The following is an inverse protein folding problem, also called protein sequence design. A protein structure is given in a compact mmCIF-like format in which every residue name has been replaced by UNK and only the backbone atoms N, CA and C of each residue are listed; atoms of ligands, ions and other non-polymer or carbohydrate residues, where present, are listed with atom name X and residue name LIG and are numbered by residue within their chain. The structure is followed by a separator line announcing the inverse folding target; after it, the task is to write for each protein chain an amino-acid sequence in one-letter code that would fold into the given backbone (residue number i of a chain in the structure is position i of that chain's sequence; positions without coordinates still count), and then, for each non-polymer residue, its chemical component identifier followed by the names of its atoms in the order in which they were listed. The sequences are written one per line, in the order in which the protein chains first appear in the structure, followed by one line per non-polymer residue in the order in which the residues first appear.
data_IF_110958010377
#
_entry.id   IF_110958010377
#
_cell.length_a   1.000
_cell.length_b   1.000
_cell.length_c   1.000
_cell.angle_alpha   90.00
_cell.angle_beta   90.00
_cell.angle_gamma   90.00
#
_symmetry.space_group_name_H-M   'P 1'
#
loop_
_entity.id
_entity.type
_entity.pdbx_description
1 polymer ?
#
# COMPACT_ATOMS: atom_id res chain seq x y z
N UNK A 1 10.29 33.54 20.81
CA UNK A 1 10.21 32.22 20.33
C UNK A 1 9.76 32.46 18.80
N UNK A 2 10.95 32.30 18.02
CA UNK A 2 10.66 32.46 16.34
C UNK A 2 9.84 31.15 16.03
N UNK A 3 8.53 31.27 15.60
CA UNK A 3 7.27 30.44 15.47
C UNK A 3 8.24 29.74 13.71
N UNK A 4 8.76 28.57 13.55
CA UNK A 4 9.29 27.51 12.65
C UNK A 4 7.52 27.63 11.73
N UNK A 5 7.77 28.12 10.24
CA UNK A 5 6.87 28.25 9.77
C UNK A 5 6.58 26.63 9.49
N UNK A 6 5.40 26.29 9.01
CA UNK A 6 5.00 24.73 9.20
C UNK A 6 5.64 23.91 7.46
N UNK A 7 6.31 23.58 8.01
CA UNK A 7 7.13 22.47 6.71
C UNK A 7 6.08 22.30 5.44
N UNK A 8 6.53 22.99 4.63
CA UNK A 8 5.80 23.08 3.08
C UNK A 8 5.40 21.22 2.96
N UNK A 9 4.76 20.38 2.70
CA UNK A 9 4.25 19.52 2.19
C UNK A 9 5.33 18.94 0.43
N UNK A 10 5.99 17.90 0.78
CA UNK A 10 6.85 17.63 0.07
C UNK A 10 6.48 16.79 -1.24
N UNK A 11 6.43 17.95 -2.09
CA UNK A 11 5.39 17.41 -3.51
C UNK A 11 6.11 15.38 -4.13
N UNK A 12 5.72 15.24 -4.88
CA UNK A 12 6.27 14.09 -5.92
C UNK A 12 6.46 13.91 -7.72
N UNK A 13 6.79 13.30 -7.83
CA UNK A 13 7.49 13.40 -8.97
C UNK A 13 5.95 13.53 -10.11
N UNK A 14 4.94 13.27 -9.56
CA UNK A 14 3.20 13.75 -10.17
C UNK A 14 2.95 15.29 -9.94
N UNK A 15 3.78 15.86 -8.93
CA UNK A 15 2.83 17.16 -8.22
C UNK A 15 2.40 17.35 -7.35
N UNK A 16 1.79 16.01 -6.71
CA UNK A 16 0.85 15.66 -5.84
C UNK A 16 1.32 15.49 -4.36
N UNK A 17 1.12 16.15 -3.40
CA UNK A 17 1.41 16.31 -1.74
C UNK A 17 1.82 14.29 -1.69
N UNK A 18 3.03 13.74 -0.95
CA UNK A 18 3.35 13.03 -0.98
C UNK A 18 2.49 11.67 0.13
N UNK A 19 1.69 12.27 0.83
CA UNK A 19 0.56 11.90 1.58
C UNK A 19 -0.61 11.13 0.59
N UNK A 20 -0.49 12.33 -0.03
CA UNK A 20 -2.45 12.07 -1.13
C UNK A 20 -1.67 10.88 -2.07
N UNK A 21 -0.47 10.56 -2.50
CA UNK A 21 -0.42 10.13 -3.53
C UNK A 21 -0.07 8.74 -2.66
N UNK A 22 0.56 8.58 -1.72
CA UNK A 22 0.47 7.24 -0.62
C UNK A 22 -1.17 7.36 -0.19
N UNK A 23 -1.64 7.53 -0.31
CA UNK A 23 -3.15 7.20 -0.20
C UNK A 23 -3.53 6.64 -1.12
N UNK A 24 -3.28 7.13 -2.18
CA UNK A 24 -3.92 6.60 -3.70
C UNK A 24 -3.39 5.26 -3.88
N UNK A 25 -1.50 4.85 -3.84
CA UNK A 25 -0.91 3.92 -3.48
C UNK A 25 -2.45 2.28 -3.11
N UNK A 26 -3.43 2.80 -2.00
CA UNK A 26 -4.43 1.92 -1.30
C UNK A 26 -5.37 1.67 -2.21
N UNK A 27 -5.95 2.90 -2.94
CA UNK A 27 -7.45 3.03 -3.79
C UNK A 27 -7.87 2.01 -4.40
N UNK A 28 -7.43 1.36 -4.62
CA UNK A 28 -7.61 0.63 -5.96
C UNK A 28 -7.18 -1.14 -5.83
N UNK A 29 -6.32 -0.97 -4.57
CA UNK A 29 -5.47 -1.94 -4.08
C UNK A 29 -4.58 -2.26 -5.01
N UNK A 30 -3.96 -3.32 -5.73
CA UNK A 30 -2.87 -3.31 -6.63
C UNK A 30 -2.88 -2.65 -7.81
N UNK A 31 -4.23 -1.85 -8.01
CA UNK A 31 -3.90 -1.53 -9.66
C UNK A 31 -2.86 -0.06 -9.50
N UNK A 32 -3.92 0.37 -8.63
CA UNK A 32 -2.62 1.62 -7.86
C UNK A 32 -1.44 2.02 -7.89
N UNK A 33 -1.17 0.98 -6.84
CA UNK A 33 0.17 0.39 -5.76
C UNK A 33 0.83 0.11 -7.62
N UNK A 34 0.52 -0.91 -8.53
CA UNK A 34 1.79 -1.09 -9.55
C UNK A 34 1.12 0.30 -10.39
N UNK A 35 0.79 0.91 -10.58
CA UNK A 35 0.40 2.56 -11.73
C UNK A 35 1.79 3.59 -10.56
N UNK A 36 1.52 3.78 -9.74
CA UNK A 36 2.20 4.44 -8.94
C UNK A 36 3.50 3.95 -9.06
N UNK A 37 4.18 2.47 -8.90
CA UNK A 37 5.22 2.11 -8.66
C UNK A 37 6.17 2.15 -10.60
N UNK A 38 5.24 2.34 -11.35
CA UNK A 38 5.83 2.78 -12.92
C UNK A 38 6.18 4.37 -13.36
N UNK A 39 5.03 5.22 -12.39
CA UNK A 39 5.33 6.55 -12.66
C UNK A 39 5.71 7.46 -11.48
N UNK A 40 6.17 6.98 -10.07
CA UNK A 40 6.37 7.91 -8.98
C UNK A 40 7.93 7.53 -9.21
N UNK A 41 8.80 8.72 -9.14
CA UNK A 41 10.55 8.75 -8.93
C UNK A 41 11.12 8.89 -7.91
N UNK A 42 10.43 9.64 -7.20
CA UNK A 42 11.24 10.84 -6.22
C UNK A 42 10.39 10.08 -4.72
N UNK A 43 9.66 9.85 -4.83
CA UNK A 43 9.15 9.24 -3.42
C UNK A 43 9.27 8.51 -2.85
N UNK A 44 10.34 7.93 -1.99
CA UNK A 44 10.62 6.80 -1.79
C UNK A 44 9.21 6.00 -1.22
N UNK A 45 8.88 7.06 0.01
CA UNK A 45 7.49 7.17 0.81
C UNK A 45 6.41 6.41 -0.08
N UNK A 46 5.89 7.13 -0.71
CA UNK A 46 4.76 6.43 -1.74
C UNK A 46 5.36 4.90 -2.64
N UNK A 47 6.33 5.60 -3.01
CA UNK A 47 7.02 3.54 -4.22
C UNK A 47 7.32 2.81 -2.88
N UNK A 48 7.03 2.83 -1.58
CA UNK A 48 7.19 1.85 -0.33
C UNK A 48 5.27 1.83 0.05
N UNK A 49 4.76 2.80 -0.42
CA UNK A 49 3.54 2.17 0.21
C UNK A 49 2.58 1.41 -1.29
N UNK A 50 2.59 1.82 -1.91
CA UNK A 50 2.49 1.57 -3.70
C UNK A 50 3.23 0.54 -3.73
N UNK A 51 4.84 -0.31 -3.50
CA UNK A 51 4.63 -2.01 -3.45
C UNK A 51 4.29 -2.64 -2.58
N UNK A 52 4.25 -2.06 -0.96
CA UNK A 52 3.10 -2.57 0.36
C UNK A 52 1.59 -3.13 -0.75
N UNK A 53 0.55 -2.19 -0.88
CA UNK A 53 -0.41 -2.45 -1.88
C UNK A 53 -0.31 -3.08 -2.51
N UNK A 54 0.71 -3.03 -3.64
CA UNK A 54 0.85 -4.55 -4.34
C UNK A 54 0.75 -5.22 -3.67
N UNK A 55 2.03 -6.23 -2.94
CA UNK A 55 1.90 -7.43 -2.82
C UNK A 55 0.88 -7.64 -1.69
N UNK A 56 0.34 -6.98 -1.06
CA UNK A 56 -0.51 -7.58 0.02
C UNK A 56 -2.00 -7.94 -0.52
N UNK A 57 -2.12 -6.78 -1.54
CA UNK A 57 -3.89 -7.35 -2.16
C UNK A 57 -3.44 -8.21 -3.28
N UNK A 58 -2.29 -8.34 -4.17
CA UNK A 58 -1.86 -9.46 -4.87
C UNK A 58 -2.51 -10.87 -4.23
N UNK A 59 -1.50 -11.17 -2.82
CA UNK A 59 -1.29 -12.21 -2.09
C UNK A 59 -2.89 -12.57 -1.60
N UNK A 60 -3.52 -11.44 -0.86
CA UNK A 60 -4.59 -12.28 -0.45
C UNK A 60 -5.76 -12.46 -1.93
N UNK A 61 -5.24 -11.44 -2.95
CA UNK A 61 -6.13 -12.36 -3.84
C UNK A 61 -6.05 -13.63 -4.82
N UNK A 62 -4.58 -14.08 -4.56
CA UNK A 62 -4.34 -15.06 -5.22
C UNK A 62 -4.47 -16.32 -4.17
N UNK A 63 -4.52 -16.32 -2.52
CA UNK A 63 -5.09 -16.99 -1.76
C UNK A 63 -6.64 -16.97 -2.02
N UNK A 64 -7.23 -15.95 -2.01
CA UNK A 64 -8.80 -16.40 -2.10
C UNK A 64 -9.09 -17.21 -3.40
N UNK A 65 -8.53 -16.93 -4.95
CA UNK A 65 -8.23 -17.86 -5.58
C UNK A 65 -7.94 -19.38 -5.03
N UNK A 66 -6.88 -19.75 -4.50
CA UNK A 66 -6.90 -21.12 -4.13
C UNK A 66 -7.50 -21.80 -3.32
N UNK A 67 -8.37 -20.98 -2.69
CA UNK A 67 -9.08 -21.77 -1.60
C UNK A 67 -10.63 -21.49 -1.87
N UNK A 68 -11.19 -21.17 -3.20
CA UNK A 68 -12.01 -21.21 -4.16
C UNK A 68 -12.93 -22.42 -3.80
N UNK A 69 -11.85 -23.68 -3.77
CA UNK A 69 -12.15 -24.75 -4.70
C UNK A 69 -12.59 -25.80 -3.63
N UNK A 70 -12.34 -25.63 -1.90
CA UNK A 70 -12.83 -26.04 -1.31
C UNK A 70 -13.92 -25.80 -0.10
N UNK A 71 -14.70 -26.88 -0.29
CA UNK A 71 -16.71 -26.88 0.07
C UNK A 71 -15.92 -26.16 1.53
N UNK A 72 -17.13 -25.28 2.45
CA UNK A 72 -17.29 -24.98 3.49
C UNK A 72 -16.26 -23.93 4.06
N UNK A 73 -14.56 -25.00 4.16
CA UNK A 73 -13.22 -24.55 4.47
C UNK A 73 -13.23 -22.54 3.54
N UNK A 74 -13.21 -23.17 2.18
CA UNK A 74 -12.48 -21.71 1.36
C UNK A 74 -13.77 -20.79 1.69
N UNK A 75 -14.74 -20.51 2.19
CA UNK A 75 -16.22 -19.85 2.58
C UNK A 75 -15.48 -18.96 3.44
N UNK A 76 -14.95 -20.15 4.62
CA UNK A 76 -14.84 -19.70 6.23
C UNK A 76 -13.22 -18.74 5.87
N UNK A 77 -12.65 -19.08 4.76
CA UNK A 77 -11.31 -18.75 4.64
C UNK A 77 -11.21 -17.56 4.08
N UNK A 78 -12.30 -17.44 2.98
CA UNK A 78 -12.39 -16.27 2.07
C UNK A 78 -13.44 -14.91 2.79
N UNK A 79 -14.02 -15.09 3.57
CA UNK A 79 -14.43 -14.34 4.83
C UNK A 79 -13.55 -14.03 5.63
N UNK A 80 -12.73 -14.26 5.66
CA UNK A 80 -11.45 -13.77 7.14
C UNK A 80 -10.41 -12.90 6.06
N UNK A 81 -10.06 -13.63 4.76
CA UNK A 81 -9.60 -13.14 3.75
C UNK A 81 -10.03 -11.43 3.55
N UNK A 82 -10.91 -11.66 2.83
CA UNK A 82 -12.18 -10.65 2.69
C UNK A 82 -11.93 -9.17 4.02
N UNK A 83 -11.86 -10.00 5.13
CA UNK A 83 -12.18 -8.88 6.49
C UNK A 83 -10.63 -8.39 6.37
N UNK A 84 -9.67 -9.29 6.60
CA UNK A 84 -8.40 -8.71 6.50
C UNK A 84 -7.57 -7.89 4.95
N UNK A 85 -8.37 -7.46 4.28
CA UNK A 85 -8.21 -7.41 3.22
C UNK A 85 -8.57 -6.06 3.32
N UNK A 86 -10.15 -5.68 3.76
CA UNK A 86 -10.72 -4.48 4.66
C UNK A 86 -9.65 -3.68 5.49
N UNK A 87 -9.46 -4.25 6.63
CA UNK A 87 -8.32 -4.10 7.83
C UNK A 87 -7.42 -3.14 7.17
N UNK A 88 -6.78 -3.98 5.93
CA UNK A 88 -5.14 -3.46 5.40
C UNK A 88 -5.36 -2.26 4.55
N UNK A 89 -6.91 -2.35 3.88
CA UNK A 89 -7.41 -1.09 2.78
C UNK A 89 -7.27 0.25 3.49
N UNK A 90 -8.15 0.27 4.87
CA UNK A 90 -8.97 1.00 5.24
C UNK A 90 -6.93 1.70 6.23
N UNK A 91 -6.53 0.99 7.34
CA UNK A 91 -5.44 1.22 7.93
C UNK A 91 -4.13 1.95 6.95
N UNK A 92 -3.81 1.22 5.51
CA UNK A 92 -2.71 1.67 4.83
C UNK A 92 -3.59 3.22 3.96
N UNK A 93 -4.34 3.20 3.28
CA UNK A 93 -4.83 4.60 3.09
C UNK A 93 -4.74 5.54 4.02
N UNK A 94 -5.55 5.17 5.76
CA UNK A 94 -5.04 6.47 7.28
C UNK A 94 -3.73 6.43 7.32
N UNK A 95 -3.19 5.39 7.12
CA UNK A 95 -2.03 5.74 7.48
C UNK A 95 -0.70 6.77 6.68
N UNK A 96 -1.15 6.25 5.38
CA UNK A 96 -0.41 7.14 4.40
C UNK A 96 -0.50 8.37 4.19
N UNK A 97 -1.94 8.71 4.46
CA UNK A 97 -2.79 10.00 4.65
C UNK A 97 -1.90 10.85 5.76
N UNK A 98 -1.70 10.47 6.52
CA UNK A 98 -1.06 10.94 7.97
C UNK A 98 0.05 11.27 8.15
N UNK A 99 1.07 10.55 6.63
CA UNK A 99 2.18 10.85 6.13
C UNK A 99 3.26 10.00 6.77
N UNK A 100 2.31 8.55 8.00
CA UNK A 100 2.97 7.19 8.17
C UNK A 100 3.48 6.40 7.56
N UNK A 101 4.28 5.44 7.42
CA UNK A 101 5.52 4.91 6.72
C UNK A 101 5.02 3.50 7.45
N UNK A 102 3.79 3.01 7.49
CA UNK A 102 3.16 1.90 8.70
C UNK A 102 3.60 0.47 7.91
N UNK A 103 4.25 -0.15 8.30
CA UNK A 103 4.66 -0.99 7.70
C UNK A 103 3.11 -2.49 8.34
N UNK A 104 2.78 -2.92 7.11
CA UNK A 104 1.91 -4.10 7.78
C UNK A 104 3.25 -5.38 7.93
N UNK A 105 2.22 -6.01 9.04
CA UNK A 105 3.31 -7.30 9.47
C UNK A 105 3.36 -7.92 8.08
N UNK A 106 4.68 -8.32 8.26
CA UNK A 106 4.95 -9.66 6.94
C UNK A 106 4.98 -8.96 5.75
N UNK A 107 4.47 -7.50 5.55
CA UNK A 107 4.19 -7.10 3.90
C UNK A 107 4.85 -5.92 3.89
N UNK A 108 5.26 -5.24 4.84
CA UNK A 108 5.60 -4.11 5.12
C UNK A 108 7.60 -4.34 5.17
N UNK A 109 7.66 -5.19 5.71
CA UNK A 109 9.49 -5.42 5.42
C UNK A 109 9.82 -6.35 4.36
N UNK A 110 8.69 -7.15 3.48
CA UNK A 110 8.80 -7.42 2.20
C UNK A 110 8.39 -6.14 1.27
N UNK A 111 7.81 -5.11 1.06
CA UNK A 111 7.59 -3.74 0.25
C UNK A 111 9.33 -3.29 0.63
N UNK A 112 9.55 -3.20 1.74
CA UNK A 112 10.82 -2.28 1.75
C UNK A 112 11.89 -3.42 1.17
N UNK A 113 11.97 -4.35 1.14
CA UNK A 113 12.70 -5.20 0.82
C UNK A 113 13.32 -5.24 -1.21
N UNK A 114 11.75 -5.06 -1.34
CA UNK A 114 11.25 -5.49 -2.44
C UNK A 114 11.30 -3.75 -3.75
N UNK A 115 10.74 -3.30 -2.86
CA UNK A 115 11.24 -1.77 -3.89
C UNK A 115 12.59 -1.28 -4.41
N UNK A 116 13.52 -1.64 -3.24
CA UNK A 116 14.76 -1.45 -3.39
C UNK A 116 15.60 -2.53 -4.68
N UNK A 117 14.60 -3.23 -5.21
CA UNK A 117 15.38 -3.97 -5.38
C UNK A 117 14.67 -4.13 -7.42
N UNK A 118 13.51 -3.48 -7.08
CA UNK A 118 12.93 -2.97 -8.39
C UNK A 118 13.00 -1.81 -9.00
N UNK A 119 14.02 -1.74 -10.17
CA UNK A 119 14.24 -0.76 -10.79
C UNK A 119 13.35 -0.13 -11.92
N UNK A 120 11.83 0.17 -11.54
CA UNK A 120 11.61 0.73 -12.36
C UNK A 120 10.77 1.87 -11.97
#
# INVERSE_FOLDING_TARGET
MEEIPPEEPKKTSLGMEENIEGLIAYLLGPITGIILLLLEKESDFVRFHAMQSTITFISIWVLQIIFRFVPLLGMLVGMLLSLLALVFWILGMLKAYQGERYKFPIFGDLAEQWVGKINV
#
